data_IF_847018207289
#
_entry.id   IF_847018207289
#
_cell.length_a   1.000
_cell.length_b   1.000
_cell.length_c   1.000
_cell.angle_alpha   90.00
_cell.angle_beta   90.00
_cell.angle_gamma   90.00
#
_symmetry.space_group_name_H-M   'P 1'
#
loop_
_entity.id
_entity.type
_entity.pdbx_description
1 polymer ?
#
# COMPACT_ATOMS: atom_id res chain seq x y z
N UNK A 1 -12.32 -10.97 -5.25
CA UNK A 1 -12.72 -12.32 -5.80
C UNK A 1 -13.61 -12.24 -7.34
N UNK A 2 -14.41 -11.60 -7.26
CA UNK A 2 -14.88 -11.19 -8.75
C UNK A 2 -14.10 -10.86 -10.24
N UNK A 3 -13.81 -10.22 -9.95
CA UNK A 3 -11.91 -10.00 -10.98
C UNK A 3 -11.21 -10.92 -11.36
N UNK A 4 -11.08 -11.46 -10.20
CA UNK A 4 -10.17 -12.56 -10.49
C UNK A 4 -10.61 -14.06 -11.15
N UNK A 5 -12.09 -13.77 -10.94
CA UNK A 5 -12.77 -15.20 -11.66
C UNK A 5 -13.10 -14.89 -12.70
N UNK A 6 -13.82 -13.41 -13.49
CA UNK A 6 -13.73 -12.89 -15.29
C UNK A 6 -11.81 -13.20 -15.48
N UNK A 7 -10.63 -12.76 -14.39
CA UNK A 7 -9.43 -12.66 -15.71
C UNK A 7 -8.92 -14.07 -15.19
N UNK A 8 -9.27 -14.74 -14.74
CA UNK A 8 -8.28 -16.07 -14.28
C UNK A 8 -7.73 -16.19 -13.49
N UNK A 9 -6.59 -16.95 -13.02
CA UNK A 9 -5.72 -17.47 -11.83
C UNK A 9 -4.63 -16.10 -12.29
N UNK A 10 -3.48 -15.99 -11.67
CA UNK A 10 -2.65 -15.42 -11.78
C UNK A 10 -2.06 -14.44 -11.11
N UNK A 11 -0.80 -14.06 -11.19
CA UNK A 11 0.03 -13.34 -10.52
C UNK A 11 -0.33 -11.70 -10.90
N UNK A 12 -0.15 -11.63 -12.10
CA UNK A 12 -0.84 -10.34 -12.64
C UNK A 12 -2.43 -9.86 -12.30
N UNK A 13 -2.99 -11.23 -12.88
CA UNK A 13 -4.58 -10.85 -12.30
C UNK A 13 -4.65 -10.63 -10.69
N UNK A 14 -4.20 -11.37 -9.85
CA UNK A 14 -4.25 -10.19 -8.23
C UNK A 14 -3.87 -8.88 -8.33
N UNK A 15 -2.20 -8.61 -8.77
CA UNK A 15 -1.90 -7.56 -9.12
C UNK A 15 -2.93 -6.29 -9.41
N UNK A 16 -3.50 -6.46 -10.68
CA UNK A 16 -4.49 -6.06 -11.15
C UNK A 16 -5.84 -5.89 -9.89
N UNK A 17 -6.16 -6.84 -9.97
CA UNK A 17 -7.19 -7.25 -8.96
C UNK A 17 -7.31 -5.73 -7.38
N UNK A 18 -6.32 -6.35 -7.21
CA UNK A 18 -5.89 -5.73 -5.39
C UNK A 18 -5.56 -3.86 -6.30
N UNK A 19 -4.95 -3.42 -6.93
CA UNK A 19 -4.95 -2.46 -7.52
C UNK A 19 -5.99 -1.52 -7.50
N UNK A 20 -7.04 -2.15 -8.61
CA UNK A 20 -8.21 -1.51 -9.05
C UNK A 20 -8.83 -1.42 -7.52
N UNK A 21 -8.68 -1.88 -6.85
CA UNK A 21 -9.61 -2.16 -5.51
C UNK A 21 -8.91 -1.18 -4.35
N UNK A 22 -7.58 -1.08 -4.98
CA UNK A 22 -7.02 -0.11 -3.59
C UNK A 22 -7.16 1.81 -4.21
N UNK A 23 -7.88 1.99 -5.49
CA UNK A 23 -8.35 3.34 -6.32
C UNK A 23 -9.40 4.12 -5.72
N UNK A 24 -10.41 3.42 -5.10
CA UNK A 24 -11.17 4.51 -4.35
C UNK A 24 -11.00 4.76 -2.99
N UNK A 25 -9.22 4.40 -2.03
CA UNK A 25 -9.38 4.53 -0.63
C UNK A 25 -8.44 5.18 -1.07
N UNK A 26 -6.90 4.86 -1.90
CA UNK A 26 -6.10 6.10 -2.07
C UNK A 26 -6.54 7.45 -2.73
N UNK A 27 -7.61 7.66 -3.72
CA UNK A 27 -8.44 8.63 -3.80
C UNK A 27 -9.22 9.51 -3.23
N UNK A 28 -9.50 8.92 -1.94
CA UNK A 28 -10.09 9.53 -0.75
C UNK A 28 -9.11 10.08 -0.04
N UNK A 29 -7.86 9.19 0.19
CA UNK A 29 -6.89 9.76 1.39
C UNK A 29 -6.48 10.82 0.46
N UNK A 30 -6.11 10.93 -0.76
CA UNK A 30 -5.45 12.12 -1.70
C UNK A 30 -6.54 13.07 -1.50
N UNK A 31 -7.97 13.36 -2.01
CA UNK A 31 -8.63 14.32 -1.94
C UNK A 31 -8.90 14.66 -0.89
N UNK A 32 -8.74 14.06 0.74
CA UNK A 32 -8.94 14.37 1.90
C UNK A 32 -7.76 15.34 2.81
N UNK A 33 -6.01 14.95 2.16
CA UNK A 33 -4.87 16.18 2.08
C UNK A 33 -5.25 17.13 1.24
N UNK A 34 -5.60 16.99 0.50
CA UNK A 34 -5.87 18.65 -0.54
C UNK A 34 -6.77 19.32 -0.21
N UNK A 35 -8.23 18.96 0.32
CA UNK A 35 -8.77 19.12 0.94
C UNK A 35 -8.66 20.39 2.28
N UNK A 36 -8.07 19.65 2.87
CA UNK A 36 -7.34 20.17 4.03
C UNK A 36 -5.95 21.62 3.39
N UNK A 37 -4.92 20.76 2.85
CA UNK A 37 -3.94 22.00 2.59
C UNK A 37 -4.66 23.18 1.44
N UNK A 38 -6.13 23.04 1.22
CA UNK A 38 -6.33 24.24 0.33
C UNK A 38 -7.17 24.48 1.38
N UNK A 39 -7.26 24.94 2.13
CA UNK A 39 -8.05 25.51 3.62
C UNK A 39 -6.89 26.49 4.28
N UNK A 40 -5.71 26.66 4.04
CA UNK A 40 -5.13 27.11 4.51
C UNK A 40 -4.51 28.60 4.22
N UNK A 41 -4.66 29.26 4.67
CA UNK A 41 -4.89 31.06 4.81
C UNK A 41 -3.98 31.52 3.65
N UNK A 42 -2.48 30.84 3.62
CA UNK A 42 -1.75 31.36 2.86
C UNK A 42 -1.85 31.05 1.67
N UNK A 43 -2.64 29.90 0.82
CA UNK A 43 -3.58 29.63 0.22
C UNK A 43 -4.42 30.60 -0.49
N UNK A 44 -5.35 30.80 0.07
CA UNK A 44 -6.47 31.60 0.32
C UNK A 44 -5.82 32.95 -0.09
N UNK A 45 -4.81 33.40 0.78
CA UNK A 45 -3.90 34.80 0.00
C UNK A 45 -2.97 34.58 -1.31
N UNK A 46 -2.79 33.69 -1.75
CA UNK A 46 -2.15 33.65 -2.98
C UNK A 46 -3.66 34.00 -4.40
N UNK A 47 -4.54 33.07 -3.98
CA UNK A 47 -5.84 33.14 -5.22
C UNK A 47 -5.68 34.33 -5.04
N UNK A 48 -6.48 35.49 -3.59
CA UNK A 48 -6.65 36.90 -3.97
C UNK A 48 -5.50 37.50 -4.32
N UNK A 49 -4.11 37.45 -4.22
CA UNK A 49 -2.97 37.74 -5.22
C UNK A 49 -3.25 37.31 -6.97
N UNK A 50 -4.37 36.88 -7.38
CA UNK A 50 -4.00 36.01 -8.91
C UNK A 50 -3.08 35.18 -9.03
N UNK A 51 -2.93 34.62 -8.06
CA UNK A 51 -2.24 33.39 -8.83
C UNK A 51 -2.73 32.45 -9.18
N UNK A 52 -2.42 31.93 -10.42
CA UNK A 52 -3.15 30.50 -11.54
C UNK A 52 -3.24 29.14 -10.37
N UNK A 53 -4.18 28.37 -10.52
CA UNK A 53 -4.50 27.46 -9.82
C UNK A 53 -3.79 26.19 -10.23
N UNK A 54 -3.04 26.27 -11.36
CA UNK A 54 -1.81 25.16 -11.59
C UNK A 54 -0.94 25.61 -10.53
N UNK A 55 -0.11 26.80 -10.42
CA UNK A 55 1.42 27.15 -9.86
C UNK A 55 0.33 26.94 -8.34
N UNK A 56 -0.80 27.27 -7.85
CA UNK A 56 -0.99 26.91 -6.58
C UNK A 56 -1.11 25.17 -6.17
N UNK A 57 -1.87 24.02 -7.10
CA UNK A 57 -1.48 22.94 -7.10
C UNK A 57 -0.06 22.29 -6.95
N UNK A 58 0.76 22.51 -8.38
CA UNK A 58 1.76 21.99 -8.26
C UNK A 58 3.23 22.62 -7.82
N UNK A 59 2.75 23.94 -6.85
CA UNK A 59 3.95 24.37 -5.91
C UNK A 59 3.82 24.26 -5.00
N UNK A 60 2.21 24.66 -4.51
CA UNK A 60 2.15 24.35 -3.06
C UNK A 60 1.29 22.87 -2.53
N UNK A 61 0.11 22.97 -2.93
CA UNK A 61 -0.82 21.94 -2.58
C UNK A 61 0.13 20.04 -3.08
N UNK A 62 0.11 19.99 -4.05
CA UNK A 62 0.94 19.02 -4.32
C UNK A 62 2.08 18.47 -3.61
N UNK A 63 2.99 19.02 -3.34
CA UNK A 63 4.24 18.80 -2.48
C UNK A 63 3.97 18.87 -0.92
N UNK A 64 3.02 19.68 -0.31
CA UNK A 64 2.14 19.38 1.21
C UNK A 64 1.55 18.21 1.17
N UNK A 65 0.54 17.45 0.10
CA UNK A 65 0.00 16.30 0.19
C UNK A 65 0.78 14.88 0.20
N UNK A 66 2.39 15.24 -0.94
CA UNK A 66 2.97 13.97 -1.03
C UNK A 66 3.78 12.91 0.21
N UNK A 67 3.50 14.05 1.65
CA UNK A 67 4.12 13.26 2.94
C UNK A 67 3.03 12.28 3.08
N UNK A 68 1.81 12.24 3.57
CA UNK A 68 0.24 11.55 3.69
C UNK A 68 0.14 10.66 2.88
N UNK A 69 0.45 10.77 1.47
CA UNK A 69 0.68 9.44 0.03
C UNK A 69 1.87 8.51 0.34
N UNK A 70 2.76 9.25 0.61
CA UNK A 70 3.92 8.24 1.09
C UNK A 70 3.76 7.33 1.73
N UNK A 71 3.45 7.70 2.80
CA UNK A 71 2.74 7.00 3.96
C UNK A 71 1.63 5.76 3.93
N UNK A 72 0.65 6.27 3.56
CA UNK A 72 -0.14 5.59 2.72
C UNK A 72 -0.01 4.36 1.71
N UNK A 73 1.65 4.81 0.92
CA UNK A 73 1.70 3.71 0.09
C UNK A 73 2.36 2.70 0.60
N UNK A 74 3.44 2.98 1.50
CA UNK A 74 4.40 2.13 2.49
C UNK A 74 3.52 1.03 2.91
N UNK A 75 2.21 1.34 3.83
CA UNK A 75 1.24 1.17 4.38
C UNK A 75 0.59 -0.26 3.62
N UNK A 76 0.27 0.18 2.57
CA UNK A 76 -0.59 -0.44 1.45
C UNK A 76 0.50 -1.62 0.79
N UNK A 77 1.56 -1.43 0.39
CA UNK A 77 2.61 -2.66 0.51
C UNK A 77 2.36 -3.67 0.89
N UNK A 78 2.99 -3.36 2.52
CA UNK A 78 2.26 -4.84 3.43
C UNK A 78 1.47 -5.40 3.47
N UNK A 79 0.14 -4.63 3.58
CA UNK A 79 -1.29 -5.20 3.24
C UNK A 79 -1.27 -6.23 1.56
N UNK A 80 -0.64 -5.41 1.09
CA UNK A 80 -0.56 -6.10 -0.79
C UNK A 80 -0.27 -7.13 -1.13
N UNK A 81 0.90 -7.31 0.02
CA UNK A 81 1.86 -8.19 0.25
C UNK A 81 0.89 -9.68 0.46
N UNK A 82 0.59 -9.30 1.49
CA UNK A 82 -0.20 -10.25 2.58
C UNK A 82 -1.60 -10.53 1.68
N UNK A 83 -2.23 -10.05 1.00
CA UNK A 83 -3.36 -9.96 0.01
C UNK A 83 -3.09 -10.85 -1.11
N UNK A 84 -1.55 -10.81 -1.34
CA UNK A 84 -1.28 -11.53 -2.36
C UNK A 84 -0.72 -12.95 -2.16
N UNK A 85 -0.03 -12.94 -1.11
CA UNK A 85 -0.09 -14.61 -0.55
C UNK A 85 -1.12 -15.28 -0.03
N UNK A 86 -2.36 -14.44 0.30
CA UNK A 86 -3.67 -15.38 0.47
C UNK A 86 -4.16 -15.68 -0.32
N UNK A 87 -4.06 -14.86 -1.77
CA UNK A 87 -5.50 -15.30 -2.43
C UNK A 87 -4.43 -16.84 -3.53
N UNK A 88 -2.89 -16.72 -3.41
CA UNK A 88 -1.75 -17.55 -4.17
C UNK A 88 -2.08 -18.79 -3.24
N UNK A 89 -2.28 -19.06 -1.67
CA UNK A 89 -2.63 -20.02 -0.82
C UNK A 89 -3.77 -20.63 -1.25
N UNK A 90 -4.82 -19.59 -1.50
CA UNK A 90 -6.15 -19.96 -2.21
C UNK A 90 -6.32 -20.43 -3.60
N UNK A 91 -5.05 -20.88 -3.96
CA UNK A 91 -5.02 -21.06 -5.58
C UNK A 91 -5.02 -20.16 -6.69
N UNK A 92 -5.58 -18.92 -6.43
CA UNK A 92 -6.14 -18.03 -7.24
C UNK A 92 -5.02 -17.06 -7.45
N UNK A 93 -3.47 -16.93 -7.01
CA UNK A 93 -2.52 -16.19 -7.86
C UNK A 93 -1.41 -16.57 -8.29
N UNK A 94 -0.43 -17.05 -7.96
CA UNK A 94 0.61 -17.52 -8.61
C UNK A 94 0.32 -19.20 -9.10
N UNK A 95 0.46 -19.46 -10.07
CA UNK A 95 0.45 -20.86 -10.64
C UNK A 95 2.02 -21.97 -10.63
N UNK A 96 1.99 -22.80 -10.68
CA UNK A 96 3.32 -23.36 -10.54
C UNK A 96 3.67 -23.56 -11.90
N UNK A 97 4.94 -23.24 -12.27
CA UNK A 97 6.54 -23.51 -11.80
C UNK A 97 6.39 -22.17 -10.83
N UNK A 98 5.80 -21.16 -10.75
CA UNK A 98 5.87 -19.39 -10.46
C UNK A 98 6.44 -19.67 -8.63
N UNK A 99 7.21 -19.06 -8.09
CA UNK A 99 7.86 -19.26 -6.83
C UNK A 99 6.75 -18.31 -5.93
N UNK A 100 6.08 -18.75 -5.21
CA UNK A 100 5.13 -17.51 -4.40
C UNK A 100 5.33 -17.89 -3.42
N UNK A 101 5.28 -17.22 -1.79
CA UNK A 101 5.37 -17.47 -0.50
C UNK A 101 4.10 -18.15 -0.23
N UNK A 102 2.83 -17.58 -0.79
CA UNK A 102 1.80 -18.03 -0.46
C UNK A 102 1.28 -19.74 -0.91
N UNK A 103 1.81 -20.01 -2.28
CA UNK A 103 1.76 -20.73 -2.76
C UNK A 103 2.52 -21.74 -2.34
N UNK A 104 4.08 -21.69 -1.61
CA UNK A 104 4.64 -22.48 -1.23
C UNK A 104 3.79 -23.03 0.03
N UNK A 105 3.49 -22.19 1.01
CA UNK A 105 2.62 -22.56 2.07
C UNK A 105 1.57 -23.55 1.61
N UNK A 106 0.82 -23.42 0.75
CA UNK A 106 -0.33 -24.14 0.61
C UNK A 106 0.14 -25.60 -0.07
N UNK A 107 1.01 -25.34 -0.70
CA UNK A 107 1.87 -26.73 -1.51
C UNK A 107 2.34 -27.33 -0.08
N UNK A 108 3.26 -26.84 1.20
CA UNK A 108 3.35 -27.10 2.30
C UNK A 108 2.52 -28.32 2.88
N UNK A 109 0.93 -27.43 2.98
CA UNK A 109 0.16 -28.05 3.90
C UNK A 109 0.13 -29.24 3.98
N UNK A 110 0.42 -30.65 2.87
CA UNK A 110 0.13 -31.65 2.78
C UNK A 110 1.31 -32.29 3.96
N UNK A 111 2.14 -31.74 3.97
CA UNK A 111 3.71 -32.54 4.70
C UNK A 111 3.79 -31.69 5.91
N UNK A 112 2.50 -30.90 6.38
CA UNK A 112 3.02 -29.90 7.71
C UNK A 112 3.50 -30.88 8.73
N UNK A 113 3.09 -32.23 9.29
CA UNK A 113 3.54 -33.31 10.09
C UNK A 113 4.42 -33.96 9.84
N UNK A 114 5.65 -34.16 8.70
CA UNK A 114 6.76 -34.88 8.22
C UNK A 114 7.49 -33.79 8.00
N UNK A 115 7.35 -32.50 7.53
CA UNK A 115 8.47 -31.39 7.12
C UNK A 115 7.82 -30.10 7.14
N UNK A 116 7.16 -29.76 8.77
CA UNK A 116 6.77 -28.54 8.76
C UNK A 116 7.22 -26.98 8.29
N UNK A 117 9.05 -26.80 7.90
CA UNK A 117 9.96 -25.94 7.51
C UNK A 117 9.23 -25.77 6.26
N UNK A 118 8.52 -26.28 5.53
CA UNK A 118 7.80 -26.27 4.06
C UNK A 118 6.78 -24.91 4.21
N UNK A 119 6.24 -24.87 5.17
CA UNK A 119 5.46 -23.97 5.15
C UNK A 119 6.07 -22.84 6.30
N UNK A 120 6.44 -22.99 7.49
CA UNK A 120 7.04 -22.19 8.83
C UNK A 120 8.36 -21.01 7.96
N UNK A 121 8.95 -21.43 7.14
CA UNK A 121 10.09 -20.73 5.85
C UNK A 121 9.35 -19.69 5.30
N UNK A 122 8.23 -19.84 4.64
CA UNK A 122 7.88 -18.98 4.07
C UNK A 122 6.57 -17.78 4.26
N UNK A 123 6.09 -18.72 5.57
CA UNK A 123 5.31 -17.48 6.70
C UNK A 123 6.12 -16.66 7.34
N UNK A 124 6.95 -16.98 7.81
CA UNK A 124 8.29 -16.14 8.47
C UNK A 124 8.54 -15.19 7.45
N UNK A 125 8.83 -15.71 5.87
CA UNK A 125 9.61 -14.94 5.34
C UNK A 125 8.12 -13.77 4.84
N UNK A 126 7.11 -13.82 4.81
CA UNK A 126 5.77 -13.13 4.82
C UNK A 126 5.90 -12.02 5.73
N UNK A 127 6.42 -12.38 7.20
CA UNK A 127 6.15 -11.91 8.20
C UNK A 127 6.99 -10.86 8.14
N UNK A 128 8.31 -11.26 8.00
CA UNK A 128 9.28 -10.35 8.13
C UNK A 128 9.00 -9.12 7.23
N UNK A 129 8.97 -9.53 5.92
CA UNK A 129 8.79 -8.42 5.06
C UNK A 129 7.49 -7.52 5.20
N UNK A 130 6.03 -7.79 6.16
CA UNK A 130 5.44 -7.40 6.38
C UNK A 130 5.72 -6.49 7.50
N UNK A 131 6.57 -7.19 8.17
CA UNK A 131 6.58 -5.83 9.51
C UNK A 131 7.90 -4.48 9.22
N UNK A 132 9.13 -5.19 8.36
CA UNK A 132 9.62 -4.14 7.75
C UNK A 132 9.05 -3.09 6.90
N UNK A 133 8.08 -3.51 6.08
CA UNK A 133 7.27 -2.27 5.35
C UNK A 133 6.26 -1.45 6.62
N UNK A 134 6.01 -1.86 7.54
CA UNK A 134 4.62 -1.34 8.87
C UNK A 134 5.89 -0.60 9.19
N UNK A 135 7.29 -0.88 9.97
CA UNK A 135 8.25 -0.14 10.34
C UNK A 135 9.05 1.29 9.81
N UNK A 136 8.95 0.97 8.12
CA UNK A 136 9.31 1.77 7.61
C UNK A 136 8.20 2.81 7.12
N UNK A 137 7.31 1.87 7.21
CA UNK A 137 5.58 3.28 7.12
C UNK A 137 5.53 4.08 8.27
N UNK A 138 5.76 3.66 9.25
CA UNK A 138 5.46 4.51 10.95
C UNK A 138 7.14 5.79 10.59
N UNK A 139 8.28 5.09 10.65
CA UNK A 139 9.45 6.03 10.73
C UNK A 139 8.94 6.89 9.46
N UNK A 140 8.51 6.79 8.76
CA UNK A 140 8.41 7.92 7.12
C UNK A 140 6.96 9.00 8.16
N UNK A 141 5.80 8.24 8.92
CA UNK A 141 5.05 9.05 9.32
C UNK A 141 5.61 10.35 10.22
N UNK A 142 6.47 9.50 11.48
CA UNK A 142 7.10 10.12 12.28
C UNK A 142 7.72 11.34 11.91
N UNK A 143 8.89 10.75 11.04
CA UNK A 143 9.74 12.00 10.03
C UNK A 143 9.27 12.98 9.07
N UNK A 144 7.97 12.55 8.38
CA UNK A 144 7.45 13.57 8.11
C UNK A 144 5.89 14.30 8.61
N UNK A 145 5.77 13.96 9.37
CA UNK A 145 4.95 14.55 10.45
C UNK A 145 5.34 16.41 10.93
N UNK A 146 4.55 17.28 10.11
CA UNK A 146 4.63 18.59 10.54
C UNK A 146 4.64 19.16 12.14
N UNK A 147 3.77 18.54 13.17
CA UNK A 147 3.70 18.60 14.20
C UNK A 147 4.41 18.27 15.41
N UNK A 148 5.80 17.48 15.39
CA UNK A 148 6.60 17.06 15.91
C UNK A 148 7.39 18.16 16.21
N UNK A 149 7.65 18.97 16.06
CA UNK A 149 8.73 20.04 16.27
C UNK A 149 8.56 20.89 16.77
N UNK A 150 7.39 21.23 17.69
CA UNK A 150 6.54 22.56 18.29
C UNK A 150 6.66 21.99 19.73
N UNK A 151 7.09 21.00 20.07
CA UNK A 151 7.40 19.95 22.06
C UNK A 151 8.94 20.15 22.38
N UNK A 152 9.83 20.74 21.40
CA UNK A 152 10.73 20.91 21.91
C UNK A 152 11.80 22.48 22.16
#
# INVERSE_FOLDING_TARGET
MLIIAILGTGLINVAIAISIWSIPTCARIVRGSVLSVKKREYILAMKALGASNARIIIKHILPNCLAPIIVFATMRMATAILSTASLSYLGLGAQPPTPEWGAMIAAGQAFMWTSPHMTIVPGIAIMLVVFAFNVVGDGLRDALDPNMDINQ
#
